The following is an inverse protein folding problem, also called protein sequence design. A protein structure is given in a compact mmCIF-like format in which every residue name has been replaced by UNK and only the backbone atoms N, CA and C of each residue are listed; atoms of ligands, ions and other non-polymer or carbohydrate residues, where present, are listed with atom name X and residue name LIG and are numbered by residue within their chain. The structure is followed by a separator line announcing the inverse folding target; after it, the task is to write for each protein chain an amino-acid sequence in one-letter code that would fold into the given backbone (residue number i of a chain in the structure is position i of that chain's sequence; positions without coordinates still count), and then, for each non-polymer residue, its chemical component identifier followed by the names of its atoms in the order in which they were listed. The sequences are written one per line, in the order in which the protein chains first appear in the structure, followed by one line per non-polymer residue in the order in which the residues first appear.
data_IF_782868502291
#
_entry.id   IF_782868502291
#
_cell.length_a   1.000
_cell.length_b   1.000
_cell.length_c   1.000
_cell.angle_alpha   90.00
_cell.angle_beta   90.00
_cell.angle_gamma   90.00
#
_symmetry.space_group_name_H-M   'P 1'
#
loop_
_entity.id
_entity.type
_entity.pdbx_description
1 polymer ?
#
# COMPACT_ATOMS: atom_id res chain seq x y z
N UNK A 1 -23.09 -46.08 -18.92
CA UNK A 1 -21.89 -45.59 -17.60
C UNK A 1 -23.26 -45.25 -16.73
N UNK A 2 -23.39 -45.50 -15.52
CA UNK A 2 -24.30 -44.76 -14.81
C UNK A 2 -23.80 -43.35 -13.94
N UNK A 3 -24.83 -42.66 -13.95
CA UNK A 3 -24.69 -41.40 -13.34
C UNK A 3 -23.30 -41.41 -12.22
N UNK A 4 -23.83 -41.80 -11.05
CA UNK A 4 -22.49 -42.53 -9.66
C UNK A 4 -21.48 -42.65 -10.41
N UNK A 5 -20.99 -42.97 -11.81
CA UNK A 5 -19.92 -43.44 -12.04
C UNK A 5 -18.84 -42.12 -12.60
N UNK A 6 -19.87 -41.42 -13.27
CA UNK A 6 -19.58 -40.03 -14.10
C UNK A 6 -19.03 -38.76 -12.92
N UNK A 7 -19.86 -39.28 -11.80
CA UNK A 7 -19.38 -38.27 -10.70
C UNK A 7 -18.27 -38.40 -10.17
N UNK A 8 -17.91 -40.13 -9.85
CA UNK A 8 -16.78 -40.00 -9.14
C UNK A 8 -15.86 -39.78 -9.80
N UNK A 9 -15.62 -40.09 -11.17
CA UNK A 9 -14.43 -39.61 -12.12
C UNK A 9 -14.38 -38.55 -12.59
N UNK A 10 -15.35 -37.34 -12.00
CA UNK A 10 -15.14 -36.29 -11.80
C UNK A 10 -14.37 -35.56 -10.85
N UNK A 11 -14.63 -36.35 -9.30
CA UNK A 11 -14.29 -35.96 -8.53
C UNK A 11 -12.78 -36.01 -8.65
N UNK A 12 -12.56 -37.50 -8.74
CA UNK A 12 -11.11 -37.79 -9.22
C UNK A 12 -10.26 -36.98 -9.89
N UNK A 13 -10.84 -36.42 -11.11
CA UNK A 13 -10.19 -35.50 -11.86
C UNK A 13 -9.93 -34.25 -10.88
N UNK A 14 -10.68 -33.85 -10.23
CA UNK A 14 -10.74 -32.80 -9.60
C UNK A 14 -9.76 -32.32 -8.78
N UNK A 15 -10.13 -34.01 -8.32
CA UNK A 15 -8.65 -33.91 -7.02
C UNK A 15 -7.45 -34.10 -7.88
N UNK A 16 -7.06 -34.44 -8.68
CA UNK A 16 -5.80 -34.65 -9.57
C UNK A 16 -5.52 -33.25 -10.28
N UNK A 17 -6.21 -32.32 -10.47
CA UNK A 17 -6.20 -30.59 -11.19
C UNK A 17 -5.64 -29.84 -9.83
N UNK A 18 -6.44 -29.75 -8.47
CA UNK A 18 -6.37 -29.56 -7.54
C UNK A 18 -4.52 -29.94 -6.68
N UNK A 19 -4.58 -30.99 -7.23
CA UNK A 19 -2.97 -31.65 -6.67
C UNK A 19 -1.92 -31.54 -7.63
N UNK A 20 -2.73 -30.76 -8.78
CA UNK A 20 -1.72 -30.31 -9.40
C UNK A 20 -1.27 -28.72 -9.13
N UNK A 21 -2.35 -28.27 -9.36
CA UNK A 21 -2.29 -26.76 -9.02
C UNK A 21 -1.23 -26.37 -7.52
N UNK A 22 -1.73 -27.38 -6.87
CA UNK A 22 -1.22 -27.04 -5.51
C UNK A 22 0.35 -27.21 -5.52
N UNK A 23 1.16 -28.40 -5.83
CA UNK A 23 2.67 -28.34 -6.59
C UNK A 23 3.06 -27.55 -7.20
N UNK A 24 2.25 -26.79 -8.17
CA UNK A 24 3.20 -26.25 -9.14
C UNK A 24 3.28 -24.95 -8.37
N UNK A 25 2.11 -24.12 -7.52
CA UNK A 25 1.92 -23.35 -6.16
C UNK A 25 3.15 -23.24 -5.53
N UNK A 26 3.35 -24.58 -4.84
CA UNK A 26 4.20 -25.23 -3.63
C UNK A 26 6.05 -24.97 -4.66
N UNK A 27 5.61 -25.10 -5.26
CA UNK A 27 6.83 -25.03 -6.32
C UNK A 27 7.41 -23.69 -6.87
N UNK A 28 6.67 -23.20 -6.98
CA UNK A 28 6.87 -21.48 -7.46
C UNK A 28 7.28 -20.51 -6.23
N UNK A 29 8.83 -20.31 -6.61
CA UNK A 29 9.17 -19.43 -5.76
C UNK A 29 9.15 -17.77 -6.32
N UNK A 30 8.55 -17.16 -5.50
CA UNK A 30 8.08 -16.19 -5.80
C UNK A 30 9.06 -14.93 -6.03
N UNK A 31 9.13 -13.89 -6.86
CA UNK A 31 10.79 -13.24 -6.72
C UNK A 31 10.63 -12.26 -5.62
N UNK A 32 11.49 -12.02 -5.29
CA UNK A 32 11.80 -11.00 -3.51
C UNK A 32 11.34 -9.61 -3.75
N UNK A 33 11.74 -9.28 -5.07
CA UNK A 33 11.36 -8.12 -4.99
C UNK A 33 9.79 -7.44 -5.35
N UNK A 34 8.82 -8.78 -5.76
CA UNK A 34 7.67 -8.59 -5.62
C UNK A 34 6.55 -8.93 -3.91
N UNK A 35 7.92 -9.82 -3.23
CA UNK A 35 7.20 -10.49 -2.26
C UNK A 35 7.65 -8.46 -1.37
N UNK A 36 9.00 -8.17 -1.19
CA UNK A 36 8.88 -6.80 -0.69
C UNK A 36 7.60 -5.52 -0.84
N UNK A 37 7.56 -6.18 -2.05
CA UNK A 37 6.57 -4.62 -3.14
C UNK A 37 4.90 -5.18 -1.84
N UNK A 38 5.16 -6.29 -1.94
CA UNK A 38 3.50 -6.73 -1.10
C UNK A 38 3.62 -6.21 0.36
N UNK A 39 4.98 -6.50 0.73
CA UNK A 39 4.80 -6.67 2.21
C UNK A 39 4.65 -5.20 2.71
N UNK A 40 5.58 -4.00 2.03
CA UNK A 40 5.33 -2.70 1.50
C UNK A 40 3.88 -2.10 1.41
N UNK A 41 3.39 -2.96 0.66
CA UNK A 41 1.57 -2.52 0.41
C UNK A 41 0.97 -2.67 1.40
N UNK A 42 0.93 -4.16 2.39
CA UNK A 42 0.73 -4.27 3.26
C UNK A 42 0.74 -3.31 4.61
N UNK A 43 1.73 -3.25 4.63
CA UNK A 43 2.33 -1.67 5.89
C UNK A 43 1.75 -0.96 5.50
N UNK A 44 1.83 0.22 4.28
CA UNK A 44 1.13 0.70 3.84
C UNK A 44 0.12 0.95 4.43
N UNK A 45 -0.93 -0.13 3.98
CA UNK A 45 -2.49 0.05 4.25
C UNK A 45 -2.73 -0.21 5.67
N UNK A 46 -1.72 -1.21 6.38
CA UNK A 46 -2.09 -0.92 7.88
C UNK A 46 -2.12 0.50 8.38
N UNK A 47 -0.57 0.60 7.91
CA UNK A 47 -0.30 2.16 8.93
C UNK A 47 -1.43 3.53 8.27
N UNK A 48 -1.57 3.61 7.05
CA UNK A 48 -2.97 4.30 6.58
C UNK A 48 -4.40 4.12 7.35
N UNK A 49 -4.38 3.25 7.61
CA UNK A 49 -6.00 2.79 8.12
C UNK A 49 -6.86 2.42 7.29
N UNK A 50 -6.32 1.41 6.76
CA UNK A 50 -7.22 0.23 5.86
C UNK A 50 -7.90 -0.20 6.20
N UNK A 51 -7.52 -0.68 7.64
CA UNK A 51 -8.76 -1.51 8.64
C UNK A 51 -9.56 -0.50 9.74
N UNK A 52 -9.60 0.75 9.39
CA UNK A 52 -10.71 1.29 9.67
C UNK A 52 -11.85 1.75 8.50
N UNK A 53 -10.71 1.50 7.40
CA UNK A 53 -11.49 1.68 6.33
C UNK A 53 -12.47 0.64 6.01
N UNK A 54 -11.83 -0.74 6.31
CA UNK A 54 -12.80 -1.64 6.34
C UNK A 54 -14.03 -1.98 7.60
N UNK A 55 -13.80 -1.62 8.64
CA UNK A 55 -14.69 -1.49 9.97
C UNK A 55 -15.39 -0.40 10.01
N UNK A 56 -15.22 0.89 9.83
CA UNK A 56 -16.25 2.11 10.14
C UNK A 56 -16.42 2.64 9.03
N UNK A 57 -16.16 1.98 7.64
CA UNK A 57 -16.79 2.69 5.94
C UNK A 57 -16.84 3.87 5.88
N UNK A 58 -15.88 4.90 6.60
CA UNK A 58 -15.85 6.22 6.61
C UNK A 58 -16.39 6.96 5.28
N UNK A 59 -16.86 8.24 5.39
CA UNK A 59 -17.03 9.03 4.30
C UNK A 59 -16.36 8.81 3.60
N UNK A 60 -16.27 9.60 2.42
CA UNK A 60 -15.15 10.01 1.30
C UNK A 60 -14.30 11.19 1.70
N UNK A 61 -15.54 12.21 2.04
CA UNK A 61 -14.83 13.58 2.33
C UNK A 61 -15.54 14.23 3.24
N UNK A 62 -15.58 15.37 4.01
CA UNK A 62 -16.64 16.18 4.67
C UNK A 62 -16.97 17.64 3.68
N UNK A 63 -18.37 17.40 3.00
CA UNK A 63 -18.46 18.55 2.60
C UNK A 63 -18.80 19.64 3.41
N UNK A 64 -18.75 21.04 3.05
CA UNK A 64 -19.07 22.15 4.04
C UNK A 64 -19.18 23.48 3.06
N UNK A 65 -19.83 24.58 3.27
CA UNK A 65 -19.99 25.63 2.12
C UNK A 65 -18.21 26.10 2.38
N UNK A 66 -18.54 26.38 0.59
CA UNK A 66 -17.44 26.75 -0.11
C UNK A 66 -16.11 26.13 0.14
N UNK A 67 -16.10 25.06 1.01
CA UNK A 67 -14.75 24.36 0.81
C UNK A 67 -14.85 22.46 1.09
N UNK A 68 -14.20 21.68 1.19
CA UNK A 68 -14.23 20.77 1.15
C UNK A 68 -12.92 19.79 2.40
N UNK A 69 -13.56 19.43 3.15
CA UNK A 69 -12.54 18.74 4.23
C UNK A 69 -12.25 17.45 3.98
N UNK A 70 -10.85 17.18 3.75
CA UNK A 70 -9.87 15.76 3.16
C UNK A 70 -9.76 15.63 4.70
N UNK A 71 -9.64 15.54 5.51
CA UNK A 71 -9.24 15.00 6.78
C UNK A 71 -10.34 14.93 7.56
N UNK A 72 -10.73 14.31 8.64
CA UNK A 72 -11.59 14.75 9.83
C UNK A 72 -10.97 15.19 11.14
N UNK A 73 -11.38 16.57 11.38
CA UNK A 73 -10.96 17.87 12.21
C UNK A 73 -11.21 17.45 13.43
N UNK A 74 -10.04 18.25 13.94
CA UNK A 74 -9.62 18.27 15.67
C UNK A 74 -10.52 17.02 16.31
N UNK A 75 -10.15 15.90 15.74
CA UNK A 75 -9.58 14.71 17.08
C UNK A 75 -8.72 13.44 15.71
N UNK A 76 -8.38 12.58 16.62
CA UNK A 76 -7.25 11.63 16.20
C UNK A 76 -8.06 10.33 16.16
N UNK A 77 -8.84 10.63 16.41
CA UNK A 77 -10.01 9.18 16.46
C UNK A 77 -10.37 8.73 15.37
N UNK A 78 -10.96 10.15 14.55
CA UNK A 78 -11.96 9.64 13.77
C UNK A 78 -10.84 9.92 11.84
N UNK A 79 -11.41 9.54 10.92
CA UNK A 79 -10.91 9.49 9.67
C UNK A 79 -11.26 9.52 8.61
N UNK A 80 -11.32 10.08 7.59
CA UNK A 80 -12.15 9.88 6.31
C UNK A 80 -11.69 9.16 5.25
N UNK A 81 -12.17 8.54 3.97
CA UNK A 81 -11.40 7.69 3.23
C UNK A 81 -10.06 8.77 2.24
N UNK A 82 -10.37 9.62 2.39
CA UNK A 82 -9.28 10.48 1.64
C UNK A 82 -8.27 10.67 2.13
N UNK A 83 -8.55 11.29 3.64
CA UNK A 83 -7.56 11.04 4.42
C UNK A 83 -6.17 9.77 4.52
N UNK A 84 -7.10 8.18 4.70
CA UNK A 84 -6.42 7.30 4.61
C UNK A 84 -6.19 6.87 3.31
N UNK A 85 -6.29 7.29 2.20
CA UNK A 85 -5.72 6.84 0.78
C UNK A 85 -4.36 7.86 0.72
N UNK A 86 -4.39 9.28 0.93
CA UNK A 86 -3.64 10.10 1.02
C UNK A 86 -2.23 9.23 2.09
N UNK A 87 -2.72 8.92 3.42
CA UNK A 87 -1.73 8.41 4.36
C UNK A 87 -0.80 7.33 3.82
N UNK A 88 -1.69 6.28 2.84
CA UNK A 88 -1.08 5.05 2.10
C UNK A 88 -0.34 5.90 1.12
N UNK A 89 -0.55 6.62 0.48
CA UNK A 89 0.63 6.70 -0.58
C UNK A 89 1.73 7.95 -0.03
N UNK A 90 1.75 8.65 1.04
CA UNK A 90 2.61 8.71 1.99
C UNK A 90 3.82 8.05 2.33
N UNK A 91 3.16 7.35 2.97
CA UNK A 91 4.09 5.98 3.40
C UNK A 91 4.46 5.08 2.33
N UNK A 92 4.13 4.84 1.37
CA UNK A 92 4.47 4.86 0.34
C UNK A 92 5.88 5.06 -0.61
N UNK A 93 5.31 6.45 -0.58
CA UNK A 93 6.47 7.63 -1.11
C UNK A 93 7.72 7.66 -0.03
N UNK A 94 7.49 7.53 1.19
CA UNK A 94 8.64 7.72 2.07
C UNK A 94 9.43 6.48 2.03
N UNK A 95 8.70 5.36 1.43
CA UNK A 95 9.96 3.85 1.78
C UNK A 95 9.89 4.06 -0.13
N UNK A 96 9.65 4.30 -0.95
CA UNK A 96 9.99 4.41 -2.37
C UNK A 96 11.90 5.48 -1.99
N UNK A 97 11.39 6.73 -1.31
CA UNK A 97 12.63 7.36 -1.15
C UNK A 97 13.88 6.93 -0.43
N UNK A 98 13.30 6.34 0.43
CA UNK A 98 14.33 5.37 1.60
C UNK A 98 15.04 4.35 0.78
N UNK A 99 14.20 3.98 -0.10
CA UNK A 99 14.70 2.90 -0.93
C UNK A 99 15.56 2.79 -2.04
N UNK A 100 15.29 4.07 -2.52
CA UNK A 100 16.02 4.72 -3.77
C UNK A 100 17.85 5.27 -2.96
N UNK A 101 17.37 6.18 -1.72
CA UNK A 101 18.68 6.28 -1.25
C UNK A 101 19.34 5.08 -0.92
N UNK A 102 19.14 4.01 -0.33
CA UNK A 102 19.94 3.02 0.01
C UNK A 102 20.38 1.49 -1.56
N UNK A 103 19.54 2.36 -2.59
CA UNK A 103 19.96 1.64 -3.70
C UNK A 103 21.17 2.49 -3.99
N UNK A 104 21.27 3.90 -4.04
CA UNK A 104 22.52 4.66 -4.35
C UNK A 104 23.51 4.39 -3.91
N UNK A 105 23.67 3.47 -3.15
CA UNK A 105 24.49 3.28 -2.38
C UNK A 105 25.61 2.28 -2.60
N UNK A 106 24.81 1.35 -3.77
CA UNK A 106 24.89 -0.02 -4.76
C UNK A 106 25.99 0.23 -6.02
N UNK A 107 25.59 1.37 -6.67
CA UNK A 107 26.06 2.03 -7.92
C UNK A 107 27.68 2.91 -7.62
N UNK A 108 27.93 2.50 -7.08
CA UNK A 108 29.90 2.86 -6.06
C UNK A 108 30.39 3.74 -7.81
N UNK A 109 30.35 2.20 -8.85
CA UNK A 109 30.69 2.41 -10.40
C UNK A 109 30.21 3.59 -10.94
N UNK A 110 28.86 3.89 -11.08
CA UNK A 110 28.23 4.74 -12.14
C UNK A 110 27.93 5.89 -10.99
N UNK A 111 28.65 7.02 -10.50
CA UNK A 111 28.62 8.26 -10.06
C UNK A 111 27.34 8.91 -10.04
N UNK A 112 26.95 9.38 -11.68
CA UNK A 112 25.52 9.88 -12.10
C UNK A 112 24.60 9.33 -11.71
N UNK A 113 24.09 8.12 -11.83
CA UNK A 113 23.43 7.25 -11.75
C UNK A 113 23.07 7.13 -10.13
N UNK A 114 24.13 6.71 -9.49
CA UNK A 114 24.28 7.14 -7.94
C UNK A 114 23.41 8.52 -7.54
N UNK A 115 23.89 9.02 -7.58
CA UNK A 115 23.47 10.91 -7.81
C UNK A 115 22.17 11.07 -8.13
N UNK A 116 21.10 10.46 -9.18
CA UNK A 116 20.47 11.05 -9.24
C UNK A 116 19.18 10.16 -8.08
N UNK A 117 19.65 8.86 -7.73
CA UNK A 117 18.83 7.67 -7.33
C UNK A 117 18.61 8.26 -5.92
N UNK A 118 19.74 9.24 -5.73
CA UNK A 118 20.01 9.39 -3.87
C UNK A 118 18.93 10.83 -3.91
N UNK A 119 19.25 11.95 -4.66
CA UNK A 119 18.54 13.55 -5.03
C UNK A 119 17.18 12.96 -5.03
N UNK A 120 16.32 12.19 -5.60
CA UNK A 120 15.24 11.55 -5.75
C UNK A 120 14.46 10.80 -4.73
N UNK A 121 15.20 10.13 -3.93
CA UNK A 121 15.61 9.55 -2.94
C UNK A 121 15.07 10.62 -1.90
N UNK A 122 15.67 11.57 -1.75
CA UNK A 122 16.07 12.35 -0.72
C UNK A 122 14.68 13.33 -0.88
N UNK A 123 13.91 13.66 -2.21
CA UNK A 123 13.16 13.91 -2.49
C UNK A 123 11.74 13.80 -1.65
N UNK A 124 11.65 12.11 -2.81
CA UNK A 124 10.54 12.00 -2.06
C UNK A 124 10.22 11.32 -0.73
N UNK A 125 11.16 11.46 -0.51
CA UNK A 125 11.39 11.20 1.39
C UNK A 125 10.77 12.90 2.47
N UNK A 126 11.31 13.63 1.75
CA UNK A 126 11.04 15.12 2.11
C UNK A 126 9.73 15.29 2.27
N UNK A 127 9.18 15.09 0.75
CA UNK A 127 7.72 15.55 0.74
C UNK A 127 6.77 14.59 1.23
N UNK A 128 7.43 13.05 1.46
CA UNK A 128 6.54 12.28 2.18
C UNK A 128 6.03 12.94 3.48
N UNK A 129 7.18 13.26 4.40
CA UNK A 129 7.52 14.31 5.78
C UNK A 129 6.61 15.44 5.69
N UNK A 130 6.93 16.26 4.36
CA UNK A 130 6.69 17.25 4.79
C UNK A 130 4.53 17.51 4.42
N UNK A 131 4.45 16.81 3.31
CA UNK A 131 3.24 16.44 2.89
C UNK A 131 2.35 15.86 4.46
N UNK A 132 2.87 14.93 5.03
CA UNK A 132 2.12 14.10 6.15
C UNK A 132 1.70 14.89 7.23
N UNK A 133 3.13 15.75 7.57
CA UNK A 133 3.30 16.84 8.46
C UNK A 133 2.06 17.83 8.13
N UNK A 134 1.92 18.36 6.97
CA UNK A 134 1.11 19.32 6.70
C UNK A 134 -0.81 18.85 6.79
N UNK A 135 -0.87 17.76 6.37
CA UNK A 135 -1.96 16.76 6.61
C UNK A 135 -1.93 16.70 7.85
N UNK A 136 -1.87 15.97 9.28
CA UNK A 136 -1.51 16.12 10.08
C UNK A 136 -1.92 17.39 11.19
N UNK A 137 -1.17 18.43 11.05
CA UNK A 137 -1.03 19.84 11.48
C UNK A 137 -1.79 20.46 10.98
N UNK A 138 -1.99 21.04 9.64
CA UNK A 138 -2.44 22.21 9.43
C UNK A 138 -4.20 21.76 8.77
N UNK A 139 -4.62 20.22 8.13
CA UNK A 139 -5.59 19.61 7.82
C UNK A 139 -6.49 19.24 8.74
N UNK A 140 -5.69 18.67 9.81
CA UNK A 140 -6.33 17.63 10.91
C UNK A 140 -6.47 18.64 12.44
N UNK A 141 -5.54 18.97 12.91
CA UNK A 141 -5.46 19.41 14.41
C UNK A 141 -6.42 21.05 14.15
N UNK A 142 -5.60 21.63 13.04
CA UNK A 142 -5.64 23.51 13.18
C UNK A 142 -6.07 23.09 11.54
N UNK A 143 -7.46 22.36 11.01
CA UNK A 143 -8.08 22.96 9.79
C UNK A 143 -8.75 24.27 9.86
N UNK A 144 -7.88 24.93 8.67
CA UNK A 144 -8.45 26.27 8.19
C UNK A 144 -9.62 26.51 7.55
N UNK A 145 -10.09 27.02 8.09
CA UNK A 145 -11.38 27.89 7.45
C UNK A 145 -11.89 29.16 7.67
#
# INVERSE_FOLDING_TARGET
MGKKAKARLALKSASRKLGRAYRTLAAYKPPATAVAIAVVAVVAFLLGGGLYDLIHSPRVVIPRPGTIWITYPYTMLDQVLMESIISMMLWGLGFAGLFLIYESTKYADEPSRAYYRFIIGVFLLLLAYFAGRYMLYELKMKPGG
#
